data_IF_016034541923
#
_entry.id   IF_016034541923
#
_cell.length_a   1.000
_cell.length_b   1.000
_cell.length_c   1.000
_cell.angle_alpha   90.00
_cell.angle_beta   90.00
_cell.angle_gamma   90.00
#
_symmetry.space_group_name_H-M   'P 1'
#
loop_
_entity.id
_entity.type
_entity.pdbx_description
1 polymer ?
#
# COMPACT_ATOMS: atom_id res chain seq x y z
N UNK A 1 -3.45 4.03 -15.72
CA UNK A 1 -4.27 4.02 -14.70
C UNK A 1 -4.70 5.31 -14.68
N UNK A 2 -5.94 5.93 -15.15
CA UNK A 2 -6.50 7.46 -14.76
C UNK A 2 -5.97 7.74 -13.15
N UNK A 3 -5.94 8.84 -12.83
CA UNK A 3 -6.12 8.88 -11.20
C UNK A 3 -7.72 8.94 -11.04
N UNK A 4 -8.56 9.65 -11.89
CA UNK A 4 -9.97 9.39 -11.73
C UNK A 4 -10.70 7.96 -11.33
N UNK A 5 -9.81 7.17 -11.66
CA UNK A 5 -10.61 6.39 -11.66
C UNK A 5 -9.94 5.07 -10.24
N UNK A 6 -8.85 5.80 -9.51
CA UNK A 6 -8.13 5.21 -8.60
C UNK A 6 -8.85 5.24 -7.16
N UNK A 7 -9.07 3.59 -6.54
CA UNK A 7 -10.03 3.57 -5.54
C UNK A 7 -9.95 4.39 -4.48
N UNK A 8 -8.80 5.18 -4.02
CA UNK A 8 -8.67 6.18 -3.11
C UNK A 8 -9.29 7.30 -3.47
N UNK A 9 -8.96 7.71 -4.65
CA UNK A 9 -9.30 9.11 -4.90
C UNK A 9 -10.79 8.98 -5.71
N UNK A 10 -11.94 7.87 -5.43
CA UNK A 10 -13.22 7.79 -5.02
C UNK A 10 -13.46 7.71 -4.00
N UNK A 11 -13.03 7.42 -3.01
CA UNK A 11 -12.97 7.16 -1.46
C UNK A 11 -13.03 8.89 -1.38
N UNK A 12 -12.27 8.99 -1.64
CA UNK A 12 -12.26 11.09 -0.97
C UNK A 12 -13.24 12.04 -1.56
N UNK A 13 -13.42 11.48 -2.73
CA UNK A 13 -14.25 11.78 -3.58
C UNK A 13 -16.08 11.74 -3.02
N UNK A 14 -16.31 10.56 -2.64
CA UNK A 14 -17.31 9.71 -2.15
C UNK A 14 -17.07 10.52 -0.41
N UNK A 15 -16.43 10.61 0.54
CA UNK A 15 -16.19 11.73 1.60
C UNK A 15 -16.19 12.77 1.58
N UNK A 16 -16.11 13.57 0.58
CA UNK A 16 -16.39 15.29 0.23
C UNK A 16 -17.72 15.11 -0.15
N UNK A 17 -17.99 14.27 -1.17
CA UNK A 17 -19.76 14.73 -1.26
C UNK A 17 -21.02 14.27 0.12
N UNK A 18 -20.48 13.62 0.84
CA UNK A 18 -20.93 12.89 1.83
C UNK A 18 -21.06 13.71 2.83
N UNK A 19 -19.80 14.93 2.78
CA UNK A 19 -19.99 16.14 3.77
C UNK A 19 -20.47 17.42 3.34
N UNK A 20 -21.05 17.39 1.97
CA UNK A 20 -21.34 18.44 1.42
C UNK A 20 -23.18 18.61 1.86
N UNK A 21 -23.68 19.43 2.48
CA UNK A 21 -25.55 19.20 2.49
C UNK A 21 -26.14 19.31 1.28
N UNK A 22 -26.91 18.18 0.68
CA UNK A 22 -27.68 18.40 -0.01
C UNK A 22 -28.05 19.85 -0.77
N UNK A 23 -28.61 20.55 -0.38
CA UNK A 23 -28.69 22.28 -0.45
C UNK A 23 -27.52 23.20 -1.19
N UNK A 24 -26.30 22.32 -0.57
CA UNK A 24 -25.15 23.48 -1.14
C UNK A 24 -24.59 22.65 -2.03
N UNK A 25 -24.86 21.54 -2.31
CA UNK A 25 -23.98 20.97 -3.65
C UNK A 25 -24.06 21.50 -5.01
N UNK A 26 -24.93 22.59 -5.42
CA UNK A 26 -24.75 23.00 -6.41
C UNK A 26 -23.72 24.43 -6.23
N UNK A 27 -22.72 24.73 -5.28
CA UNK A 27 -22.09 25.78 -4.86
C UNK A 27 -20.74 25.48 -4.76
N UNK A 28 -20.08 24.22 -4.80
CA UNK A 28 -19.30 23.68 -3.98
C UNK A 28 -18.73 22.96 -6.03
N UNK A 29 -17.80 23.69 -5.79
CA UNK A 29 -16.62 23.33 -7.38
C UNK A 29 -15.61 22.21 -6.83
N UNK A 30 -16.05 20.77 -7.05
CA UNK A 30 -14.87 20.11 -6.83
C UNK A 30 -14.08 19.69 -8.35
N UNK A 31 -12.71 20.13 -8.14
CA UNK A 31 -11.90 20.30 -9.45
C UNK A 31 -11.35 18.88 -9.82
N UNK A 32 -10.97 18.28 -11.12
CA UNK A 32 -10.54 17.14 -11.15
C UNK A 32 -9.34 16.86 -10.19
N UNK A 33 -9.60 15.77 -10.14
CA UNK A 33 -7.98 15.00 -9.58
C UNK A 33 -6.91 15.13 -10.30
N UNK A 34 -5.78 15.81 -9.67
CA UNK A 34 -4.38 15.86 -9.98
C UNK A 34 -3.42 14.53 -9.87
N UNK A 35 -2.77 14.17 -10.16
CA UNK A 35 -1.40 13.43 -9.84
C UNK A 35 -0.15 14.21 -9.64
N UNK A 36 -0.05 14.12 -8.39
CA UNK A 36 1.17 14.69 -7.79
C UNK A 36 2.76 13.51 -7.37
N UNK A 37 2.81 13.00 -7.89
CA UNK A 37 4.47 12.00 -8.24
C UNK A 37 3.55 10.61 -7.17
N UNK A 38 3.74 10.91 -6.38
CA UNK A 38 3.33 9.61 -4.89
C UNK A 38 1.85 9.65 -4.32
N UNK A 39 1.48 10.69 -4.63
CA UNK A 39 0.01 11.65 -4.01
C UNK A 39 -1.13 12.03 -5.07
N UNK A 40 -2.30 11.72 -4.78
CA UNK A 40 -3.38 12.81 -5.34
C UNK A 40 -3.83 13.66 -4.81
N UNK A 41 -4.38 15.28 -5.54
CA UNK A 41 -4.70 16.09 -4.87
C UNK A 41 -5.80 16.85 -5.47
N UNK A 42 -7.10 16.76 -4.89
CA UNK A 42 -8.55 17.21 -5.07
C UNK A 42 -8.52 18.48 -4.52
N UNK A 43 -8.79 19.16 -5.23
CA UNK A 43 -8.95 21.00 -5.08
C UNK A 43 -10.06 21.12 -4.90
N UNK A 44 -11.05 21.61 -4.07
CA UNK A 44 -12.72 21.93 -3.72
C UNK A 44 -12.90 23.42 -3.84
N UNK A 45 -13.38 24.13 -4.43
CA UNK A 45 -14.05 25.55 -4.42
C UNK A 45 -14.76 25.84 -3.32
N UNK A 46 -15.37 26.74 -2.91
CA UNK A 46 -16.75 27.14 -2.14
C UNK A 46 -16.64 26.33 -0.86
N UNK A 47 -15.54 26.27 -0.14
CA UNK A 47 -15.20 25.20 1.01
C UNK A 47 -16.05 25.49 2.33
N UNK A 48 -17.06 26.52 2.49
CA UNK A 48 -17.42 27.09 3.67
C UNK A 48 -19.03 26.35 3.57
N UNK A 49 -18.95 25.61 2.52
CA UNK A 49 -20.11 24.55 2.60
C UNK A 49 -20.12 23.18 3.18
N UNK A 50 -19.23 23.10 3.23
CA UNK A 50 -17.81 21.64 3.38
C UNK A 50 -18.03 21.62 5.01
N UNK A 51 -18.35 20.72 5.96
CA UNK A 51 -18.19 20.32 7.70
C UNK A 51 -16.96 19.67 7.48
N UNK A 52 -15.77 20.65 7.48
CA UNK A 52 -14.50 19.84 7.83
C UNK A 52 -13.99 19.07 8.67
N UNK A 53 -14.71 18.96 9.95
CA UNK A 53 -15.27 18.64 10.98
C UNK A 53 -15.57 16.75 11.14
N UNK A 54 -16.22 16.96 9.90
CA UNK A 54 -16.96 15.55 9.78
C UNK A 54 -16.41 14.82 8.68
N UNK A 55 -15.33 15.66 7.69
CA UNK A 55 -14.72 15.69 6.27
C UNK A 55 -13.59 14.47 7.08
N UNK A 56 -12.61 15.42 8.16
CA UNK A 56 -11.70 14.57 8.29
C UNK A 56 -11.21 13.31 8.60
N UNK A 57 -12.24 13.25 9.81
CA UNK A 57 -12.66 11.26 10.34
C UNK A 57 -13.16 10.44 8.83
N UNK A 58 -14.11 11.11 8.09
CA UNK A 58 -14.33 9.93 7.25
C UNK A 58 -13.56 10.23 5.91
N UNK A 59 -12.41 10.57 6.04
CA UNK A 59 -11.09 10.56 4.25
C UNK A 59 -10.42 9.52 5.16
N UNK A 60 -9.80 8.48 3.90
CA UNK A 60 -8.72 7.72 4.16
C UNK A 60 -7.43 7.73 4.72
N UNK A 61 -7.00 7.02 6.03
CA UNK A 61 -5.82 7.14 6.52
C UNK A 61 -4.69 8.19 5.32
N UNK A 62 -3.84 8.69 5.99
CA UNK A 62 -2.65 9.35 5.33
C UNK A 62 -3.00 10.52 4.37
N UNK A 63 -4.35 11.06 4.06
CA UNK A 63 -4.75 11.90 3.65
C UNK A 63 -4.93 13.24 4.73
N UNK A 64 -3.95 14.10 3.81
CA UNK A 64 -3.84 15.59 4.33
C UNK A 64 -4.93 16.69 4.13
N UNK A 65 -5.41 18.05 4.37
CA UNK A 65 -6.68 18.20 4.42
C UNK A 65 -5.80 20.08 4.55
N UNK A 66 -5.68 20.94 3.55
CA UNK A 66 -5.23 22.32 3.73
C UNK A 66 -6.47 22.96 2.92
N UNK A 67 -6.60 24.27 4.22
CA UNK A 67 -7.71 25.51 4.23
C UNK A 67 -6.63 26.52 4.19
N UNK A 68 -7.62 26.94 2.61
CA UNK A 68 -6.86 28.25 2.40
C UNK A 68 -8.11 29.21 2.17
N UNK A 69 -8.42 30.34 3.20
CA UNK A 69 -9.28 31.31 3.20
C UNK A 69 -8.69 32.61 3.10
N UNK A 70 -8.31 33.10 1.88
CA UNK A 70 -7.59 34.22 1.57
C UNK A 70 -8.50 35.31 2.14
N UNK A 71 -8.14 35.98 3.07
CA UNK A 71 -9.10 37.48 3.52
C UNK A 71 -8.28 38.17 2.53
N UNK A 72 -9.15 38.83 2.30
CA UNK A 72 -8.45 40.35 1.05
C UNK A 72 -8.58 41.47 2.37
N UNK A 73 -7.20 42.46 1.93
CA UNK A 73 -7.46 43.56 3.01
C UNK A 73 -8.62 43.99 4.13
N UNK A 74 -9.62 44.32 3.37
CA UNK A 74 -11.22 44.54 3.46
C UNK A 74 -11.69 43.63 4.40
N UNK A 75 -11.11 42.16 4.91
CA UNK A 75 -12.20 41.78 5.82
C UNK A 75 -13.19 40.61 5.09
N UNK A 76 -13.28 40.92 3.67
CA UNK A 76 -13.76 40.09 2.51
C UNK A 76 -13.38 38.75 2.65
N UNK A 77 -13.99 37.39 2.64
CA UNK A 77 -13.33 36.65 2.38
C UNK A 77 -13.62 35.98 0.90
N UNK A 78 -12.91 36.14 0.05
CA UNK A 78 -13.36 36.07 -1.45
C UNK A 78 -13.37 34.53 -1.77
N UNK A 79 -12.21 34.11 -1.60
CA UNK A 79 -12.61 32.81 -2.61
C UNK A 79 -12.19 31.40 -1.44
N UNK A 80 -13.06 30.54 -0.47
CA UNK A 80 -12.48 29.31 0.36
C UNK A 80 -12.28 28.43 -0.66
N UNK A 81 -11.18 27.75 -0.39
CA UNK A 81 -10.15 26.68 -0.95
C UNK A 81 -9.82 25.71 -0.21
N UNK A 82 -10.42 24.35 -0.97
CA UNK A 82 -9.74 23.15 0.17
C UNK A 82 -8.88 22.40 -0.50
N UNK A 83 -7.72 22.03 -0.34
CA UNK A 83 -6.97 20.62 -0.78
C UNK A 83 -6.68 19.88 0.11
N UNK A 84 -7.36 18.78 -0.80
CA UNK A 84 -7.28 17.20 -0.19
C UNK A 84 -6.08 16.54 -1.05
N UNK A 85 -5.00 16.37 -0.16
CA UNK A 85 -3.79 15.26 -0.61
C UNK A 85 -4.24 13.93 0.13
N UNK A 86 -4.09 13.03 -0.85
CA UNK A 86 -4.17 11.54 -0.44
C UNK A 86 -3.62 10.62 -1.08
N UNK A 87 -2.41 9.65 0.00
CA UNK A 87 -1.81 8.64 -1.14
C UNK A 87 -2.45 7.92 -2.09
N UNK A 88 -1.58 8.11 -2.91
CA UNK A 88 -1.82 6.90 -3.91
C UNK A 88 -1.02 5.96 -3.78
N UNK A 89 -1.52 4.67 -2.95
CA UNK A 89 -0.83 3.75 -2.58
C UNK A 89 0.33 3.30 -3.35
N UNK A 90 1.66 3.77 -2.70
CA UNK A 90 2.67 2.99 -3.27
C UNK A 90 2.80 1.27 -3.06
N UNK A 91 2.00 1.15 -4.02
CA UNK A 91 2.00 -0.76 -3.97
C UNK A 91 3.86 -1.10 -3.67
N UNK A 92 4.60 0.24 -3.93
CA UNK A 92 5.87 -0.12 -4.03
C UNK A 92 6.17 -0.68 -2.59
N UNK A 93 5.90 0.04 -1.55
CA UNK A 93 6.54 0.00 -0.07
C UNK A 93 5.95 -1.62 0.50
N UNK A 94 4.88 -1.66 0.62
CA UNK A 94 4.02 -2.99 0.31
C UNK A 94 4.91 -4.30 -0.52
N UNK A 95 5.42 -4.20 -1.57
CA UNK A 95 6.02 -5.02 -2.24
C UNK A 95 7.52 -4.98 -1.65
N UNK A 96 7.80 -3.92 -0.83
CA UNK A 96 9.68 -4.01 -1.01
C UNK A 96 9.66 -5.03 0.61
N UNK A 97 8.46 -4.86 1.50
CA UNK A 97 8.83 -5.42 2.81
C UNK A 97 8.24 -6.86 2.39
N UNK A 98 7.56 -7.34 1.43
CA UNK A 98 7.01 -8.95 1.07
C UNK A 98 8.54 -9.16 0.83
N UNK A 99 8.72 -8.70 -0.46
CA UNK A 99 10.12 -8.77 -0.94
C UNK A 99 11.18 -9.10 -0.28
N UNK A 100 11.26 -8.45 0.90
CA UNK A 100 12.62 -8.40 1.89
C UNK A 100 12.07 -9.51 2.67
N UNK A 101 10.98 -9.74 3.48
CA UNK A 101 10.82 -10.52 4.49
C UNK A 101 10.95 -12.17 3.92
N UNK A 102 10.56 -12.31 2.01
CA UNK A 102 10.38 -13.50 1.64
C UNK A 102 11.83 -13.82 1.44
N UNK A 103 13.13 -12.69 1.21
CA UNK A 103 14.55 -12.45 0.70
C UNK A 103 14.99 -13.29 2.19
N UNK A 104 14.75 -12.78 3.37
CA UNK A 104 15.14 -12.95 4.82
C UNK A 104 14.29 -14.09 5.26
N UNK A 105 13.08 -14.48 5.64
CA UNK A 105 12.96 -15.67 6.05
C UNK A 105 12.57 -17.14 4.75
N UNK A 106 12.40 -16.74 4.03
CA UNK A 106 12.04 -17.53 3.48
C UNK A 106 12.90 -19.00 2.84
N UNK A 107 14.10 -17.72 2.19
CA UNK A 107 15.20 -17.80 1.26
C UNK A 107 16.10 -19.32 2.17
N UNK A 108 16.51 -18.48 3.79
CA UNK A 108 17.14 -19.38 4.23
C UNK A 108 16.42 -20.47 5.15
N UNK A 109 15.02 -20.29 5.46
CA UNK A 109 14.48 -21.69 5.86
C UNK A 109 14.17 -22.93 4.75
N UNK A 110 14.11 -22.23 3.48
CA UNK A 110 14.45 -23.61 2.18
C UNK A 110 15.67 -23.93 1.88
N UNK A 111 16.63 -23.42 2.23
CA UNK A 111 17.92 -23.33 1.99
C UNK A 111 18.38 -24.17 2.98
N UNK A 112 17.84 -24.57 4.46
CA UNK A 112 18.21 -25.18 5.75
C UNK A 112 17.63 -26.26 5.39
N UNK A 113 16.72 -26.78 4.76
CA UNK A 113 15.59 -27.81 4.86
C UNK A 113 16.52 -28.60 3.17
N UNK A 114 16.80 -27.62 2.39
CA UNK A 114 17.33 -28.46 1.65
C UNK A 114 18.82 -28.94 1.78
N UNK A 115 19.28 -28.62 2.59
CA UNK A 115 20.37 -28.75 3.25
C UNK A 115 20.64 -30.18 4.37
N UNK A 116 19.92 -30.45 4.87
CA UNK A 116 19.06 -31.30 5.71
C UNK A 116 18.78 -32.92 5.21
N UNK A 117 17.93 -32.42 3.88
CA UNK A 117 17.76 -33.75 3.27
C UNK A 117 18.63 -34.09 2.59
N UNK A 118 19.68 -33.22 2.06
CA UNK A 118 20.87 -33.59 0.80
C UNK A 118 21.95 -34.04 1.70
N UNK A 119 21.78 -33.95 3.17
CA UNK A 119 23.17 -34.29 3.90
C UNK A 119 22.22 -35.77 4.32
N UNK A 120 20.73 -36.13 4.61
CA UNK A 120 20.27 -37.60 4.57
C UNK A 120 20.41 -38.01 3.70
N UNK A 121 20.03 -38.08 2.67
CA UNK A 121 20.21 -38.51 1.43
C UNK A 121 21.76 -38.71 0.70
N UNK A 122 22.69 -38.32 1.44
CA UNK A 122 24.07 -38.88 1.08
C UNK A 122 24.28 -39.80 2.25
N UNK A 123 23.96 -39.52 3.41
CA UNK A 123 24.11 -40.67 4.10
C UNK A 123 23.71 -42.18 4.42
N UNK A 124 22.33 -42.13 3.50
CA UNK A 124 21.71 -43.30 3.03
C UNK A 124 22.46 -44.11 2.21
N UNK A 125 22.71 -43.07 1.07
CA UNK A 125 24.02 -43.73 0.19
C UNK A 125 25.14 -44.42 0.18
N UNK A 126 25.73 -43.95 1.76
CA UNK A 126 27.20 -44.33 2.18
C UNK A 126 26.98 -45.74 3.12
N UNK A 127 25.62 -45.91 3.69
CA UNK A 127 25.51 -47.07 4.01
C UNK A 127 25.20 -48.45 3.23
N UNK A 128 24.53 -48.19 2.18
CA UNK A 128 24.08 -49.01 1.10
C UNK A 128 25.13 -49.21 0.32
N UNK A 129 26.72 -48.53 -0.19
CA UNK A 129 27.12 -49.30 -0.75
C UNK A 129 28.55 -49.92 0.44
N UNK A 130 28.38 -49.81 1.75
CA UNK A 130 29.06 -50.49 2.65
C UNK A 130 28.43 -51.99 2.55
N UNK A 131 27.12 -52.25 2.91
CA UNK A 131 26.51 -53.12 3.07
C UNK A 131 26.76 -53.95 1.48
N UNK A 132 26.61 -53.58 0.38
CA UNK A 132 26.93 -53.92 -0.89
C UNK A 132 28.49 -54.93 -1.02
N UNK A 133 29.10 -54.39 0.15
CA UNK A 133 30.87 -54.53 -0.90
C UNK A 133 31.28 -56.02 0.54
N UNK A 134 30.36 -56.42 1.79
CA UNK A 134 30.98 -57.83 3.05
C UNK A 134 30.53 -58.95 2.76
N UNK A 135 30.24 -59.25 0.90
CA UNK A 135 29.64 -60.40 1.01
C UNK A 135 31.06 -61.58 0.09
N UNK A 136 32.39 -61.64 -0.08
CA UNK A 136 33.05 -62.65 -0.88
C UNK A 136 34.09 -63.40 0.75
N UNK A 137 33.64 -63.58 1.37
CA UNK A 137 34.02 -64.84 2.49
C UNK A 137 34.68 -65.64 1.80
N UNK A 138 35.67 -66.04 1.71
CA UNK A 138 36.83 -67.55 1.75
C UNK A 138 36.36 -68.61 1.47
N UNK A 139 36.62 -68.67 0.65
CA UNK A 139 36.74 -70.79 0.76
C UNK A 139 37.91 -71.30 0.90
N UNK A 140 38.65 -71.67 1.81
CA UNK A 140 39.86 -72.88 2.12
C UNK A 140 39.70 -74.27 1.23
N UNK A 141 41.03 -74.48 0.82
CA UNK A 141 41.35 -75.40 0.48
C UNK A 141 41.15 -76.08 -1.35
#
# INVERSE_FOLDING_TARGET
>A
MSIVAHPQTIRVREALFGCVREEDRGRVCVGEPLRRQAEGRIVVENFDAVCVSRLVPALPRGCRVFCRAPTNGEGRVTLSRLEVYYPLETFVWRKRTHILFMAWIVVPFVSYIVHVVLRDLVSLRDTTTVSAGGGEGTTPR
#
